data_IF_979207707498
#
_entry.id   IF_979207707498
#
_cell.length_a   1.000
_cell.length_b   1.000
_cell.length_c   1.000
_cell.angle_alpha   90.00
_cell.angle_beta   90.00
_cell.angle_gamma   90.00
#
_symmetry.space_group_name_H-M   'P 1'
#
loop_
_entity.id
_entity.type
_entity.pdbx_description
1 polymer ?
#
# COMPACT_ATOMS: atom_id res chain seq x y z
N UNK A 1 60.64 -12.76 15.34
CA UNK A 1 59.25 -12.96 15.09
C UNK A 1 58.38 -11.68 15.64
N UNK A 2 57.78 -11.02 15.37
CA UNK A 2 57.44 -9.83 15.85
C UNK A 2 55.40 -10.39 15.91
N UNK A 3 55.02 -10.69 16.49
CA UNK A 3 53.41 -11.25 17.13
C UNK A 3 52.53 -9.97 16.46
N UNK A 4 51.62 -10.05 15.67
CA UNK A 4 50.95 -8.79 15.45
C UNK A 4 49.25 -9.07 16.16
N UNK A 5 49.43 -8.33 17.08
CA UNK A 5 48.16 -8.33 17.91
C UNK A 5 47.19 -7.99 16.78
N UNK A 6 45.94 -8.68 16.38
CA UNK A 6 44.53 -8.39 16.14
C UNK A 6 43.85 -7.83 16.76
N UNK A 7 43.51 -6.40 17.04
CA UNK A 7 42.23 -5.94 17.41
C UNK A 7 40.98 -5.81 17.05
N UNK A 8 40.17 -6.70 17.67
CA UNK A 8 38.79 -7.08 16.88
C UNK A 8 38.22 -5.67 17.55
N UNK A 9 37.56 -5.19 16.73
CA UNK A 9 36.46 -3.94 17.00
C UNK A 9 35.03 -4.82 17.02
N UNK A 10 34.66 -4.65 18.29
CA UNK A 10 33.20 -5.03 18.84
C UNK A 10 32.31 -4.06 18.16
N UNK A 11 31.74 -3.77 16.78
CA UNK A 11 30.59 -3.17 16.71
C UNK A 11 29.13 -3.61 17.24
N UNK A 12 29.42 -2.90 18.45
CA UNK A 12 28.02 -3.14 18.78
C UNK A 12 26.80 -1.95 18.43
N UNK A 13 25.65 -2.79 18.00
CA UNK A 13 24.51 -1.74 17.40
C UNK A 13 23.81 -1.09 18.85
N UNK A 14 23.73 0.12 18.70
CA UNK A 14 23.44 1.14 19.10
C UNK A 14 21.93 1.09 19.16
N UNK A 15 21.28 0.29 20.20
CA UNK A 15 19.95 0.62 20.51
C UNK A 15 20.00 2.07 21.09
N UNK A 16 18.99 2.97 20.14
CA UNK A 16 18.40 3.83 20.48
C UNK A 16 17.33 3.51 21.67
N UNK A 17 17.99 4.29 22.56
CA UNK A 17 17.43 4.69 23.50
C UNK A 17 15.81 4.98 23.02
N UNK A 18 14.61 4.58 23.33
CA UNK A 18 13.37 5.35 23.07
C UNK A 18 12.89 6.59 24.61
N UNK A 19 13.80 8.07 24.05
CA UNK A 19 12.77 8.68 25.01
C UNK A 19 11.22 9.25 24.63
N UNK A 20 10.83 8.16 25.87
CA UNK A 20 9.54 8.83 26.28
C UNK A 20 8.73 10.08 26.18
N UNK A 21 8.82 10.84 25.33
CA UNK A 21 8.40 12.77 24.85
C UNK A 21 6.91 12.30 25.66
N UNK A 22 6.23 13.14 26.53
CA UNK A 22 4.85 12.98 26.91
C UNK A 22 3.73 12.95 24.90
N UNK A 23 3.04 11.90 25.03
CA UNK A 23 1.93 11.50 23.92
C UNK A 23 1.43 12.15 23.65
N UNK A 24 1.90 13.68 23.06
CA UNK A 24 0.74 14.32 22.12
C UNK A 24 0.16 13.42 21.25
N UNK A 25 -0.96 12.70 21.09
CA UNK A 25 -2.11 12.45 20.39
C UNK A 25 -1.21 11.61 19.27
N UNK A 26 -0.25 11.05 19.25
CA UNK A 26 0.31 10.03 18.28
C UNK A 26 -0.68 9.53 17.26
N UNK A 27 -1.05 9.76 15.81
CA UNK A 27 -1.84 9.90 15.12
C UNK A 27 -1.20 8.23 14.67
N UNK A 28 -1.70 6.95 15.41
CA UNK A 28 -1.60 5.88 15.44
C UNK A 28 -0.82 5.15 13.59
N UNK A 29 0.14 4.99 13.41
CA UNK A 29 0.20 4.86 11.84
C UNK A 29 -0.89 3.47 11.58
N UNK A 30 -1.64 3.48 10.86
CA UNK A 30 -2.24 2.29 10.69
C UNK A 30 -1.07 0.91 9.29
N UNK A 31 -0.78 -0.06 9.46
CA UNK A 31 -0.19 -0.35 8.29
C UNK A 31 -1.03 -1.58 8.12
N UNK A 32 -1.37 -1.42 6.54
CA UNK A 32 -1.89 -1.96 5.81
C UNK A 32 -1.61 -3.18 4.76
N UNK A 33 -1.82 -3.94 4.35
CA UNK A 33 -0.88 -5.09 3.37
C UNK A 33 -2.38 -5.14 2.20
N UNK A 34 -1.88 -4.69 0.30
CA UNK A 34 -2.73 -4.45 -0.03
C UNK A 34 -1.86 -5.79 -0.73
N UNK A 35 -2.66 -7.30 -1.84
CA UNK A 35 -2.38 -8.10 -2.50
C UNK A 35 -2.37 -7.71 -3.87
N UNK A 36 -1.50 -7.42 -4.34
CA UNK A 36 -1.54 -6.80 -5.35
C UNK A 36 -2.16 -8.07 -6.72
N UNK A 37 -3.17 -7.96 -7.56
CA UNK A 37 -3.84 -9.08 -8.18
C UNK A 37 -3.31 -9.14 -9.79
N UNK A 38 -2.20 -9.69 -10.10
CA UNK A 38 -1.38 -9.79 -11.27
C UNK A 38 -0.18 -11.54 -11.11
N UNK A 39 -0.20 -11.35 -12.19
CA UNK A 39 0.96 -12.39 -13.08
C UNK A 39 2.00 -12.36 -11.87
N UNK A 40 2.46 -11.37 -11.27
CA UNK A 40 3.16 -10.85 -10.13
C UNK A 40 2.94 -10.64 -9.08
N UNK A 41 2.34 -11.80 -7.96
CA UNK A 41 1.55 -11.63 -6.95
C UNK A 41 2.65 -10.88 -5.89
N UNK A 42 2.67 -10.18 -6.17
CA UNK A 42 3.47 -8.85 -4.48
C UNK A 42 2.72 -8.43 -3.51
N UNK A 43 3.20 -8.64 -1.95
CA UNK A 43 2.20 -8.09 -1.12
C UNK A 43 2.98 -6.39 -1.10
N UNK A 44 2.27 -5.50 -1.05
CA UNK A 44 3.01 -4.42 -0.93
C UNK A 44 2.23 -3.73 0.60
N UNK A 45 3.32 -3.65 1.93
CA UNK A 45 3.04 -2.59 3.19
C UNK A 45 2.74 -1.60 3.17
N UNK A 46 1.54 -0.58 3.22
CA UNK A 46 1.68 0.77 3.19
C UNK A 46 0.94 1.04 4.57
N UNK A 47 1.76 2.11 5.10
CA UNK A 47 2.09 2.38 6.72
C UNK A 47 1.41 3.94 6.77
N UNK A 48 0.04 4.15 7.25
CA UNK A 48 -0.46 5.80 6.87
C UNK A 48 -0.99 5.95 8.59
N UNK A 49 -1.38 7.63 8.35
CA UNK A 49 -1.91 7.63 9.27
C UNK A 49 -3.29 7.47 9.48
N UNK A 50 -4.36 7.71 10.37
CA UNK A 50 -6.19 7.44 10.26
C UNK A 50 -6.26 8.64 9.20
N UNK A 51 -5.95 10.05 8.76
CA UNK A 51 -6.66 10.77 8.56
C UNK A 51 -6.08 10.96 7.56
N UNK A 52 -5.18 10.24 6.84
CA UNK A 52 -4.26 10.08 5.77
C UNK A 52 -4.83 8.76 4.85
N UNK A 53 -5.56 7.73 5.49
CA UNK A 53 -6.60 6.85 5.43
C UNK A 53 -8.07 6.99 5.00
N UNK A 54 -8.69 7.65 5.67
CA UNK A 54 -9.56 8.57 5.81
C UNK A 54 -9.80 9.53 3.96
N UNK A 55 -8.60 10.35 4.30
CA UNK A 55 -8.47 10.65 2.67
C UNK A 55 -8.26 10.15 1.60
N UNK A 56 -7.75 9.16 1.36
CA UNK A 56 -7.52 7.98 0.34
C UNK A 56 -8.94 7.64 0.22
N UNK A 57 -9.68 7.27 0.95
CA UNK A 57 -11.38 6.61 1.12
C UNK A 57 -11.77 7.69 0.07
N UNK A 58 -11.67 8.60 0.51
CA UNK A 58 -12.85 9.84 0.47
C UNK A 58 -12.15 9.89 -1.37
N UNK A 59 -11.26 9.99 -1.73
CA UNK A 59 -10.87 10.05 -3.16
C UNK A 59 -10.98 9.25 -4.07
N UNK A 60 -10.85 7.81 -3.14
CA UNK A 60 -11.44 6.11 -4.35
C UNK A 60 -12.99 6.52 -4.43
N UNK A 61 -13.93 6.71 -3.23
CA UNK A 61 -15.61 6.75 -3.58
C UNK A 61 -15.90 7.88 -4.70
N UNK A 62 -15.52 9.00 -5.00
CA UNK A 62 -15.39 9.74 -5.73
C UNK A 62 -15.43 9.46 -7.00
N UNK A 63 -14.04 8.93 -7.08
CA UNK A 63 -13.74 7.97 -8.77
C UNK A 63 -15.19 7.11 -8.88
N UNK A 64 -15.27 5.94 -8.08
CA UNK A 64 -15.88 4.92 -8.20
C UNK A 64 -17.78 5.75 -8.29
N UNK A 65 -18.39 6.69 -7.93
CA UNK A 65 -19.38 6.95 -7.83
C UNK A 65 -19.39 7.74 -9.11
N UNK A 66 -18.16 7.94 -9.95
CA UNK A 66 -18.41 8.83 -11.19
C UNK A 66 -18.11 7.26 -12.50
N UNK A 67 -16.93 6.56 -12.09
CA UNK A 67 -17.13 5.45 -12.56
C UNK A 67 -18.59 4.53 -12.66
N UNK A 68 -19.38 4.28 -11.56
CA UNK A 68 -20.72 3.99 -11.69
C UNK A 68 -21.35 4.25 -12.62
N UNK A 69 -21.73 6.25 -12.53
CA UNK A 69 -22.51 6.48 -13.20
C UNK A 69 -22.61 6.71 -15.02
N UNK A 70 -21.06 6.29 -15.19
CA UNK A 70 -20.59 6.36 -16.73
C UNK A 70 -20.83 4.76 -16.94
N UNK A 71 -20.76 4.22 -16.20
CA UNK A 71 -20.79 2.48 -16.91
C UNK A 71 -22.28 2.34 -16.95
N UNK A 72 -23.10 3.10 -16.03
CA UNK A 72 -24.61 3.01 -16.80
C UNK A 72 -24.99 3.30 -17.91
N UNK A 73 -24.15 4.29 -18.50
CA UNK A 73 -24.39 4.74 -19.94
C UNK A 73 -23.32 3.71 -20.77
N UNK A 74 -22.60 2.73 -20.53
CA UNK A 74 -21.99 1.90 -21.13
C UNK A 74 -22.96 0.58 -21.53
N UNK A 75 -24.01 0.84 -21.56
CA UNK A 75 -24.54 -1.00 -21.82
C UNK A 75 -24.15 -1.50 -23.03
N UNK A 76 -24.09 -2.98 -22.72
CA UNK A 76 -23.55 -3.63 -23.63
C UNK A 76 -24.26 -3.33 -25.62
N UNK A 77 -23.84 -3.12 -26.03
CA UNK A 77 -24.40 -3.35 -27.54
C UNK A 77 -24.49 -4.84 -27.77
N UNK A 78 -25.56 -5.22 -27.27
CA UNK A 78 -26.44 -6.23 -28.14
C UNK A 78 -26.62 -5.98 -29.33
N UNK A 79 -25.77 -5.67 -30.40
CA UNK A 79 -25.59 -5.05 -31.69
C UNK A 79 -25.58 -6.86 -32.27
N UNK A 80 -26.75 -7.61 -32.45
CA UNK A 80 -27.56 -8.01 -33.54
C UNK A 80 -26.47 -9.32 -34.27
N UNK A 81 -27.20 -10.52 -33.96
CA UNK A 81 -27.20 -11.45 -34.72
C UNK A 81 -26.27 -11.51 -35.78
N UNK A 82 -25.84 -12.68 -36.20
CA UNK A 82 -24.93 -13.22 -37.02
C UNK A 82 -25.80 -13.86 -37.95
N UNK A 83 -26.73 -13.66 -38.83
CA UNK A 83 -27.22 -14.87 -39.83
C UNK A 83 -26.47 -15.69 -40.73
N UNK A 84 -26.55 -16.79 -40.22
CA UNK A 84 -25.85 -17.82 -40.60
C UNK A 84 -25.96 -18.30 -42.21
N UNK A 85 -24.69 -18.63 -42.99
CA UNK A 85 -24.91 -18.58 -44.44
C UNK A 85 -24.75 -20.19 -44.38
N UNK A 86 -25.66 -20.67 -45.07
CA UNK A 86 -25.40 -22.44 -45.76
C UNK A 86 -24.99 -22.38 -46.86
#
# INVERSE_FOLDING_TARGET
MAAAVLLAVVIAPASAQETSEPAAQQEKKICRSQKMTGSLTRRIRTCMTKAEWDRLAEGSQRTVDRLSREGDMVQPTTQSGMPGGG
#
